data_IF_896127411826
#
_entry.id   IF_896127411826
#
_cell.length_a   1.000
_cell.length_b   1.000
_cell.length_c   1.000
_cell.angle_alpha   90.00
_cell.angle_beta   90.00
_cell.angle_gamma   90.00
#
_symmetry.space_group_name_H-M   'P 1'
#
loop_
_entity.id
_entity.type
_entity.pdbx_description
1 polymer ?
#
# COMPACT_ATOMS: atom_id res chain seq x y z
N UNK A 1 8.36 -5.49 -51.61
CA UNK A 1 8.76 -5.72 -50.69
C UNK A 1 9.51 -4.70 -49.44
N UNK A 2 8.89 -4.66 -48.79
CA UNK A 2 9.15 -4.04 -46.88
C UNK A 2 9.60 -4.58 -46.31
N UNK A 3 10.69 -4.99 -45.96
CA UNK A 3 11.39 -5.23 -45.76
C UNK A 3 11.04 -4.98 -43.23
N UNK A 4 9.89 -5.68 -42.99
CA UNK A 4 10.11 -5.11 -41.38
C UNK A 4 10.86 -5.48 -40.73
N UNK A 5 11.80 -4.75 -40.24
CA UNK A 5 12.80 -4.53 -39.15
C UNK A 5 12.04 -5.00 -37.99
N UNK A 6 12.65 -6.18 -37.60
CA UNK A 6 11.85 -6.72 -35.89
C UNK A 6 12.29 -5.24 -35.21
N UNK A 7 11.54 -4.59 -34.15
CA UNK A 7 11.64 -3.49 -33.20
C UNK A 7 12.92 -4.33 -32.29
N UNK A 8 14.07 -3.79 -32.47
CA UNK A 8 15.13 -4.21 -31.31
C UNK A 8 14.76 -4.07 -29.92
N UNK A 9 15.56 -5.18 -29.15
CA UNK A 9 15.03 -5.92 -27.96
C UNK A 9 14.91 -4.26 -26.85
N UNK A 10 15.79 -3.31 -27.14
CA UNK A 10 15.35 -1.90 -26.77
C UNK A 10 14.12 -1.16 -26.46
N UNK A 11 13.58 -1.57 -28.27
CA UNK A 11 12.15 -0.60 -28.18
C UNK A 11 11.03 -1.89 -27.70
N UNK A 12 11.13 -3.16 -27.40
CA UNK A 12 10.30 -4.05 -26.84
C UNK A 12 10.33 -4.02 -25.14
N UNK A 13 11.47 -3.56 -24.62
CA UNK A 13 11.97 -3.59 -23.42
C UNK A 13 11.04 -1.73 -23.14
N UNK A 14 12.02 -1.28 -23.78
CA UNK A 14 10.93 0.29 -23.53
C UNK A 14 9.44 0.30 -23.57
N UNK A 15 8.44 -0.23 -24.70
CA UNK A 15 7.31 -0.91 -24.54
C UNK A 15 6.98 -1.82 -23.76
N UNK A 16 7.34 -2.28 -23.15
CA UNK A 16 7.15 -3.53 -22.43
C UNK A 16 6.10 -3.13 -20.78
N UNK A 17 5.10 -4.12 -20.39
CA UNK A 17 4.58 -3.46 -19.16
C UNK A 17 5.87 -3.13 -17.83
N UNK A 18 5.52 -2.35 -17.32
CA UNK A 18 5.91 -1.62 -15.97
C UNK A 18 6.60 -2.51 -14.87
N UNK A 19 6.52 -3.51 -14.95
CA UNK A 19 7.21 -4.30 -13.96
C UNK A 19 7.89 -5.22 -14.78
N UNK A 20 7.70 -5.66 -16.28
CA UNK A 20 8.76 -5.99 -16.73
C UNK A 20 9.99 -5.36 -16.92
N UNK A 21 10.06 -4.08 -16.69
CA UNK A 21 11.21 -2.70 -16.85
C UNK A 21 11.48 -2.74 -15.46
N UNK A 22 11.08 -2.61 -14.28
CA UNK A 22 11.44 -2.74 -12.47
C UNK A 22 12.13 -4.30 -12.37
N UNK A 23 11.47 -5.32 -13.45
CA UNK A 23 12.14 -6.51 -12.96
C UNK A 23 14.01 -6.66 -13.66
N UNK A 24 13.65 -5.92 -14.73
CA UNK A 24 15.29 -5.83 -15.68
C UNK A 24 16.21 -5.12 -14.48
N UNK A 25 15.59 -3.56 -14.54
CA UNK A 25 16.45 -2.57 -13.63
C UNK A 25 16.80 -3.20 -12.14
N UNK A 26 15.79 -4.41 -11.54
CA UNK A 26 16.51 -4.87 -10.02
C UNK A 26 17.62 -5.76 -10.50
N UNK A 27 17.59 -6.82 -11.80
CA UNK A 27 18.60 -7.66 -11.68
C UNK A 27 19.92 -6.67 -12.72
N UNK A 28 19.80 -5.81 -13.51
CA UNK A 28 20.59 -4.36 -13.62
C UNK A 28 21.43 -3.99 -12.19
N UNK A 29 20.51 -3.47 -11.36
CA UNK A 29 21.13 -3.00 -10.02
C UNK A 29 22.09 -4.21 -9.02
N UNK A 30 21.57 -5.26 -9.30
CA UNK A 30 22.37 -6.46 -8.86
C UNK A 30 23.65 -6.81 -9.43
N UNK A 31 23.70 -6.61 -10.95
CA UNK A 31 25.00 -7.14 -11.59
C UNK A 31 25.94 -6.13 -11.44
N UNK A 32 25.35 -4.94 -11.49
CA UNK A 32 26.09 -3.57 -11.39
C UNK A 32 26.91 -3.39 -9.81
N UNK A 33 25.79 -3.87 -8.37
CA UNK A 33 26.73 -4.15 -6.94
C UNK A 33 27.79 -5.25 -7.35
N UNK A 34 27.44 -6.53 -7.86
CA UNK A 34 28.47 -7.15 -8.29
C UNK A 34 29.53 -7.22 -8.36
N UNK A 35 29.93 -6.16 -9.84
CA UNK A 35 31.09 -6.15 -11.12
C UNK A 35 31.38 -4.97 -9.79
N UNK A 36 31.07 -3.70 -9.56
CA UNK A 36 32.02 -2.75 -9.11
C UNK A 36 30.70 -1.94 -7.85
N UNK A 37 31.18 -1.69 -6.66
CA UNK A 37 30.43 -1.01 -5.52
C UNK A 37 30.64 0.27 -6.16
N UNK A 38 31.88 0.73 -6.40
CA UNK A 38 32.08 2.33 -6.44
C UNK A 38 31.08 3.15 -7.92
N UNK A 39 30.69 1.82 -8.83
CA UNK A 39 29.84 2.41 -9.77
C UNK A 39 28.46 2.12 -9.31
N UNK A 40 28.09 1.42 -8.53
CA UNK A 40 26.85 0.85 -7.74
C UNK A 40 26.45 2.16 -6.62
N UNK A 41 27.19 2.75 -5.39
CA UNK A 41 26.87 3.60 -5.29
C UNK A 41 26.75 5.11 -5.85
N UNK A 42 27.48 5.35 -6.95
CA UNK A 42 27.28 6.44 -7.75
C UNK A 42 25.83 6.39 -8.63
N UNK A 43 25.01 5.43 -9.04
CA UNK A 43 23.94 5.51 -9.07
C UNK A 43 22.85 5.56 -8.23
N UNK A 44 23.18 4.97 -7.00
CA UNK A 44 22.78 5.64 -6.00
C UNK A 44 21.64 6.87 -5.91
N UNK A 45 22.16 7.86 -6.46
CA UNK A 45 21.74 9.46 -6.49
C UNK A 45 20.26 9.68 -7.73
N UNK A 46 20.15 8.15 -8.87
CA UNK A 46 19.08 8.07 -9.41
C UNK A 46 18.00 7.79 -8.46
N UNK A 47 18.13 6.27 -7.19
CA UNK A 47 17.32 5.92 -6.78
C UNK A 47 16.95 6.80 -5.35
N UNK A 48 17.84 7.74 -4.51
CA UNK A 48 17.29 8.92 -4.39
C UNK A 48 16.41 9.81 -4.55
N UNK A 49 16.52 10.33 -5.76
CA UNK A 49 16.19 11.77 -6.72
C UNK A 49 14.55 10.91 -7.21
N UNK A 50 14.25 9.63 -7.29
CA UNK A 50 12.64 8.74 -7.13
C UNK A 50 12.19 8.75 -6.18
N UNK A 51 12.96 8.17 -4.74
CA UNK A 51 12.17 8.24 -3.34
C UNK A 51 11.88 9.75 -2.80
N UNK A 52 12.63 10.54 -3.19
CA UNK A 52 12.50 12.08 -3.16
C UNK A 52 11.42 12.64 -4.30
N UNK A 53 11.12 12.57 -4.83
CA UNK A 53 10.17 12.83 -6.09
C UNK A 53 8.49 12.13 -5.58
N UNK A 54 8.55 10.86 -5.26
CA UNK A 54 7.63 10.47 -4.32
C UNK A 54 7.13 10.82 -3.20
N UNK A 55 8.48 10.87 -2.27
CA UNK A 55 7.76 12.10 -1.15
C UNK A 55 7.31 13.30 -1.21
N UNK A 56 7.79 14.14 -2.15
CA UNK A 56 7.65 15.51 -2.24
C UNK A 56 5.87 15.58 -3.07
N UNK A 57 5.60 14.33 -3.46
CA UNK A 57 4.06 14.35 -4.55
C UNK A 57 3.12 13.77 -3.77
N UNK A 58 3.55 12.79 -2.38
CA UNK A 58 2.29 12.04 -1.96
C UNK A 58 1.59 12.62 -0.91
N UNK A 59 2.24 14.14 -0.25
CA UNK A 59 1.08 14.70 0.94
C UNK A 59 0.28 15.36 -0.49
N UNK A 60 0.63 15.93 -1.35
CA UNK A 60 -0.53 16.67 -1.88
C UNK A 60 -1.55 16.09 -2.52
N UNK A 61 -1.16 14.97 -3.14
CA UNK A 61 -2.30 13.40 -3.45
C UNK A 61 -3.13 13.42 -2.63
N UNK A 62 -2.64 12.91 -1.43
CA UNK A 62 -3.22 12.42 -0.03
C UNK A 62 -4.91 13.61 0.08
N UNK A 63 -4.11 15.01 0.37
CA UNK A 63 -4.90 16.24 0.09
C UNK A 63 -5.71 16.29 -0.70
N UNK A 64 -5.48 16.20 -2.15
CA UNK A 64 -6.65 16.03 -2.98
C UNK A 64 -7.41 15.03 -3.33
N UNK A 65 -6.69 14.19 -3.35
CA UNK A 65 -7.73 12.69 -3.28
C UNK A 65 -9.09 12.39 -2.77
N UNK A 66 -8.34 12.90 -1.04
CA UNK A 66 -9.29 12.28 -0.15
C UNK A 66 -10.41 13.77 -0.22
N UNK A 67 -9.77 14.47 -0.36
CA UNK A 67 -11.19 16.26 -0.89
C UNK A 67 -11.59 15.76 -1.60
N UNK A 68 -11.38 15.54 -2.75
CA UNK A 68 -12.28 15.28 -4.24
C UNK A 68 -13.02 13.89 -3.61
N UNK A 69 -12.62 12.82 -3.33
CA UNK A 69 -13.66 12.23 -2.76
C UNK A 69 -14.28 12.25 -1.97
N UNK A 70 -14.29 12.86 -1.21
CA UNK A 70 -15.71 13.19 0.00
C UNK A 70 -16.51 14.42 -0.40
N UNK A 71 -15.81 15.33 -1.64
CA UNK A 71 -16.70 16.46 -1.87
C UNK A 71 -17.91 16.27 -3.24
N UNK A 72 -17.31 14.60 -4.05
CA UNK A 72 -18.06 14.30 -4.82
C UNK A 72 -19.23 13.06 -4.57
N UNK A 73 -19.19 12.87 -2.83
CA UNK A 73 -19.56 12.00 -2.38
C UNK A 73 -21.60 12.59 -2.70
N UNK A 74 -21.93 11.46 -3.54
CA UNK A 74 -23.61 12.16 -3.87
C UNK A 74 -24.03 11.43 -2.37
N UNK A 75 -24.99 12.06 -1.64
CA UNK A 75 -26.05 11.87 -1.13
C UNK A 75 -27.35 11.48 -1.84
N UNK A 76 -28.06 10.15 -1.88
CA UNK A 76 -29.56 10.07 -1.75
C UNK A 76 -29.80 8.55 -2.76
N UNK A 77 -29.10 7.84 -2.91
CA UNK A 77 -29.61 6.45 -3.30
C UNK A 77 -29.98 5.77 -1.88
N UNK A 78 -31.07 5.46 -1.61
CA UNK A 78 -31.61 4.34 -0.62
C UNK A 78 -31.08 2.72 -0.84
N UNK A 79 -29.66 2.38 -0.84
CA UNK A 79 -29.26 1.47 -1.16
C UNK A 79 -28.60 0.93 0.03
N UNK A 80 -28.92 -0.65 0.26
CA UNK A 80 -28.90 -1.37 1.69
C UNK A 80 -27.36 -0.92 1.73
N UNK A 81 -26.38 -0.08 2.47
CA UNK A 81 -25.15 -0.36 1.69
C UNK A 81 -24.38 -0.25 3.13
N UNK A 82 -25.06 -0.53 4.45
CA UNK A 82 -25.12 -0.48 5.72
C UNK A 82 -24.03 -2.36 5.97
N UNK A 83 -25.03 -3.12 5.33
CA UNK A 83 -24.16 -5.04 5.47
C UNK A 83 -22.86 -4.97 4.68
N UNK A 84 -23.08 -4.02 3.49
CA UNK A 84 -21.81 -4.18 2.62
C UNK A 84 -20.45 -2.93 3.14
N UNK A 85 -20.71 -2.25 4.13
CA UNK A 85 -19.80 -1.66 4.52
C UNK A 85 -18.90 -2.11 5.70
N UNK A 86 -19.96 -3.02 6.35
CA UNK A 86 -19.40 -3.95 7.77
C UNK A 86 -18.46 -5.13 7.10
N UNK A 87 -19.02 -5.59 6.31
CA UNK A 87 -18.18 -6.77 5.03
C UNK A 87 -17.02 -6.04 4.69
N UNK A 88 -16.65 -4.51 4.28
CA UNK A 88 -15.51 -4.18 3.87
C UNK A 88 -14.70 -4.09 4.86
N UNK A 89 -15.13 -3.43 6.01
CA UNK A 89 -14.59 -3.40 7.37
C UNK A 89 -14.07 -4.52 7.97
N UNK A 90 -14.71 -5.66 8.05
CA UNK A 90 -14.42 -7.03 8.30
C UNK A 90 -13.56 -7.41 7.61
N UNK A 91 -13.52 -7.37 6.33
CA UNK A 91 -12.54 -8.14 5.21
C UNK A 91 -11.48 -7.16 5.55
N UNK A 92 -11.06 -5.94 5.49
CA UNK A 92 -9.88 -5.07 6.29
C UNK A 92 -9.48 -5.82 7.60
N UNK A 93 -10.47 -6.28 8.51
CA UNK A 93 -9.96 -6.06 9.83
C UNK A 93 -9.05 -7.93 9.91
N UNK A 94 -9.86 -8.64 8.97
CA UNK A 94 -9.91 -10.04 9.22
C UNK A 94 -8.28 -10.26 8.09
N UNK A 95 -8.11 -9.53 7.07
CA UNK A 95 -7.17 -9.34 6.57
C UNK A 95 -5.73 -8.82 7.40
N UNK A 96 -5.84 -7.88 7.89
CA UNK A 96 -5.25 -7.14 9.32
C UNK A 96 -4.37 -8.35 9.95
N UNK A 97 -5.68 -9.09 10.88
CA UNK A 97 -5.06 -9.57 12.15
C UNK A 97 -4.42 -11.31 11.32
N UNK A 98 -5.19 -11.62 10.09
CA UNK A 98 -4.57 -12.60 9.22
C UNK A 98 -2.67 -12.38 9.58
N UNK A 99 -2.64 -11.15 8.38
CA UNK A 99 -1.36 -10.57 8.80
C UNK A 99 -0.69 -10.50 9.91
N UNK A 100 -1.17 -10.50 10.83
CA UNK A 100 -0.06 -10.43 12.28
C UNK A 100 0.00 -11.62 12.37
N UNK A 101 -1.17 -12.65 12.80
CA UNK A 101 -0.89 -14.60 12.76
C UNK A 101 -0.01 -14.53 12.49
N UNK A 102 0.33 -14.87 10.62
CA UNK A 102 1.18 -14.98 9.67
C UNK A 102 2.27 -14.05 9.59
N UNK A 103 2.91 -13.08 10.23
CA UNK A 103 3.89 -12.61 10.53
C UNK A 103 4.69 -13.09 11.80
N UNK A 104 3.88 -13.44 12.59
CA UNK A 104 4.09 -13.90 14.10
C UNK A 104 4.33 -15.50 13.59
N UNK A 105 3.71 -16.24 12.66
CA UNK A 105 4.00 -17.66 12.53
C UNK A 105 5.82 -17.82 11.67
N UNK A 106 5.71 -16.38 10.54
CA UNK A 106 6.85 -16.38 9.83
C UNK A 106 7.69 -15.27 10.15
N UNK A 107 8.36 -15.34 11.22
CA UNK A 107 8.70 -13.71 11.16
C UNK A 107 10.65 -13.44 10.36
N UNK A 108 10.48 -12.74 9.58
CA UNK A 108 11.23 -12.02 8.97
C UNK A 108 12.44 -11.15 9.52
N UNK A 109 13.59 -11.28 8.88
CA UNK A 109 14.82 -10.75 9.32
C UNK A 109 15.17 -9.82 7.84
N UNK A 110 14.46 -8.56 8.47
CA UNK A 110 15.13 -7.62 7.11
C UNK A 110 16.62 -6.80 8.12
N UNK A 111 17.58 -6.41 7.46
CA UNK A 111 18.48 -5.76 7.73
C UNK A 111 18.27 -4.77 7.18
N UNK A 112 17.30 -3.48 8.46
CA UNK A 112 17.28 -2.00 7.20
C UNK A 112 18.80 -1.52 7.76
N UNK A 113 19.44 -0.88 7.52
CA UNK A 113 20.48 -0.34 7.94
C UNK A 113 19.72 1.06 8.21
N UNK A 114 18.75 1.46 9.02
CA UNK A 114 18.95 3.02 9.39
C UNK A 114 19.68 3.39 10.21
N UNK A 115 20.44 4.38 9.91
CA UNK A 115 20.31 5.56 10.97
C UNK A 115 19.03 5.87 11.61
N UNK A 116 18.62 5.28 12.82
CA UNK A 116 17.70 5.87 13.54
C UNK A 116 18.33 6.70 14.31
N UNK A 117 18.09 8.38 14.13
CA UNK A 117 18.24 8.82 14.76
C UNK A 117 17.88 8.59 16.03
N UNK A 118 18.33 9.56 17.48
CA UNK A 118 17.79 8.95 18.60
C UNK A 118 16.40 9.53 18.66
N UNK A 119 15.39 8.26 18.21
CA UNK A 119 13.83 8.43 18.45
C UNK A 119 13.78 7.71 19.95
N UNK A 120 14.35 8.27 20.92
CA UNK A 120 13.45 8.02 22.14
C UNK A 120 12.55 7.06 22.43
N UNK A 121 11.85 6.11 22.71
CA UNK A 121 10.77 5.29 22.83
C UNK A 121 9.69 6.36 23.22
N UNK A 122 8.32 6.41 22.78
CA UNK A 122 7.07 7.06 24.06
C UNK A 122 6.90 6.54 25.39
N UNK A 123 7.08 7.18 26.48
CA UNK A 123 6.70 6.93 27.38
C UNK A 123 5.75 5.78 27.96
N UNK A 124 4.96 5.96 26.79
CA UNK A 124 3.79 5.04 26.80
C UNK A 124 2.08 5.71 25.99
N UNK A 125 1.19 5.02 26.11
CA UNK A 125 0.31 5.04 24.60
C UNK A 125 -0.95 6.34 25.48
N UNK A 126 -0.51 7.27 26.15
CA UNK A 126 -1.09 8.18 26.42
C UNK A 126 -0.12 9.38 26.16
N UNK A 127 0.90 9.09 25.79
CA UNK A 127 2.13 10.43 25.08
C UNK A 127 1.30 10.05 23.38
N UNK A 128 1.52 8.94 22.95
CA UNK A 128 1.55 8.76 21.51
C UNK A 128 0.11 8.95 21.32
N UNK A 129 -1.34 9.02 22.08
CA UNK A 129 -2.50 9.38 22.08
C UNK A 129 -2.29 11.39 21.90
N UNK A 130 -1.75 11.53 22.92
CA UNK A 130 -1.85 13.17 22.81
C UNK A 130 -1.17 13.58 21.52
N UNK A 131 0.16 12.96 21.00
CA UNK A 131 1.10 12.60 19.90
C UNK A 131 0.18 13.12 18.36
N UNK A 132 -0.73 12.14 18.74
CA UNK A 132 -1.91 12.03 17.66
C UNK A 132 -2.94 13.14 17.56
N UNK A 133 -3.30 13.23 18.25
CA UNK A 133 -4.61 14.41 18.64
C UNK A 133 -3.57 16.08 18.20
N UNK A 134 -2.59 15.87 18.83
CA UNK A 134 -2.05 17.47 18.52
C UNK A 134 -1.94 17.55 16.84
N UNK A 135 -1.08 16.09 16.60
CA UNK A 135 -0.92 16.14 14.74
C UNK A 135 -2.24 16.48 14.29
N UNK A 136 -3.31 16.06 14.56
CA UNK A 136 -5.03 16.29 13.98
C UNK A 136 -5.00 18.19 13.71
N UNK A 137 -4.72 18.60 14.92
CA UNK A 137 -4.88 20.24 14.83
C UNK A 137 -3.50 20.82 14.25
N UNK A 138 -3.03 20.52 13.36
CA UNK A 138 -1.69 20.96 13.36
C UNK A 138 -1.70 21.63 11.52
N UNK A 139 -1.05 22.76 11.90
CA UNK A 139 -1.37 23.90 10.67
C UNK A 139 -1.36 22.93 9.46
N UNK A 140 -2.22 23.05 8.03
CA UNK A 140 -2.38 22.27 7.02
C UNK A 140 -0.90 22.59 6.00
N UNK A 141 -0.76 23.67 6.05
CA UNK A 141 0.68 23.85 5.54
C UNK A 141 1.80 23.55 6.00
N UNK A 142 2.16 23.33 7.57
CA UNK A 142 3.09 22.79 7.97
C UNK A 142 2.89 21.42 8.10
N UNK A 143 1.79 20.53 8.07
CA UNK A 143 1.38 19.33 7.28
C UNK A 143 1.95 18.99 6.61
N UNK A 144 1.39 19.64 5.36
CA UNK A 144 2.03 19.32 3.86
C UNK A 144 3.75 19.41 3.96
N UNK A 145 4.23 20.17 4.41
CA UNK A 145 5.85 20.10 4.79
C UNK A 145 6.35 19.32 5.41
N UNK A 146 5.54 18.97 5.83
CA UNK A 146 6.70 17.92 7.08
C UNK A 146 5.91 16.71 6.80
N UNK A 147 5.14 15.95 6.21
CA UNK A 147 4.56 14.88 5.68
C UNK A 147 3.48 14.81 6.66
N UNK A 148 2.76 15.18 7.47
CA UNK A 148 2.07 14.69 8.79
C UNK A 148 0.41 14.09 8.03
N UNK A 149 0.51 13.05 7.77
CA UNK A 149 -0.49 12.05 7.20
C UNK A 149 -1.72 12.83 7.39
N UNK A 150 -1.60 12.38 9.25
CA UNK A 150 -2.76 12.41 10.18
C UNK A 150 -3.59 13.89 10.07
N UNK A 151 -2.86 15.47 10.00
CA UNK A 151 -3.17 16.52 9.58
C UNK A 151 -3.78 16.45 8.47
N UNK A 152 -3.23 16.21 7.30
CA UNK A 152 -3.37 16.39 5.88
C UNK A 152 -4.57 15.58 6.19
N UNK A 153 -5.18 14.53 6.52
CA UNK A 153 -6.56 13.47 6.30
C UNK A 153 -7.60 14.74 7.04
N UNK A 154 -7.31 15.65 8.32
CA UNK A 154 -8.61 15.64 8.71
C UNK A 154 -8.56 16.97 8.32
N UNK A 155 -7.66 17.68 7.18
CA UNK A 155 -8.13 18.89 6.66
C UNK A 155 -8.49 18.25 4.93
N UNK A 156 -7.74 17.52 4.66
CA UNK A 156 -8.87 16.71 3.39
C UNK A 156 -10.31 16.34 3.67
N UNK A 157 -10.66 15.58 5.02
CA UNK A 157 -11.64 15.93 5.36
C UNK A 157 -12.61 16.97 5.55
N UNK A 158 -12.44 17.63 6.27
CA UNK A 158 -13.16 19.15 6.43
C UNK A 158 -13.37 20.15 5.39
N UNK A 159 -11.89 19.98 4.47
CA UNK A 159 -12.58 20.70 3.63
C UNK A 159 -13.19 19.92 2.33
N UNK A 160 -13.52 18.94 2.29
CA UNK A 160 -14.33 17.58 1.65
C UNK A 160 -15.83 17.55 2.14
N UNK A 161 -15.75 18.16 3.15
CA UNK A 161 -17.38 18.12 3.61
C UNK A 161 -17.43 19.61 3.51
N UNK A 162 -17.21 20.64 3.54
CA UNK A 162 -17.21 21.78 3.23
C UNK A 162 -17.78 22.29 1.79
N UNK A 163 -16.43 21.53 0.93
CA UNK A 163 -16.67 21.67 -0.22
C UNK A 163 -18.23 20.72 -0.92
N UNK A 164 -18.93 19.93 -0.34
CA UNK A 164 -20.08 18.84 -0.60
C UNK A 164 -21.04 19.50 -1.16
N UNK A 165 -21.19 20.95 -0.76
CA UNK A 165 -22.38 21.80 -0.52
C UNK A 165 -22.22 22.64 -1.59
N UNK A 166 -20.65 22.80 -1.88
CA UNK A 166 -20.48 23.63 -3.29
C UNK A 166 -21.07 23.28 -4.32
N UNK A 167 -20.96 24.17 -5.41
CA UNK A 167 -21.50 24.14 -7.01
C UNK A 167 -20.85 22.87 -7.82
N UNK A 168 -21.62 22.52 -8.58
CA UNK A 168 -21.19 21.71 -9.68
C UNK A 168 -19.57 22.20 -10.32
N UNK A 169 -19.59 23.15 -10.47
CA UNK A 169 -18.21 23.98 -11.19
C UNK A 169 -17.07 23.75 -10.31
N UNK A 170 -16.93 24.02 -8.91
CA UNK A 170 -16.13 23.65 -7.90
C UNK A 170 -15.77 22.58 -7.57
N UNK A 171 -16.81 21.57 -7.36
CA UNK A 171 -16.16 20.33 -7.44
C UNK A 171 -15.49 19.75 -8.64
N UNK A 172 -15.99 19.78 -9.86
CA UNK A 172 -15.44 19.88 -11.07
C UNK A 172 -13.95 20.14 -11.07
N UNK A 173 -13.64 21.17 -10.46
CA UNK A 173 -12.17 21.60 -10.33
C UNK A 173 -11.63 21.13 -8.99
N UNK A 174 -11.84 20.69 -8.17
CA UNK A 174 -11.43 20.00 -7.24
C UNK A 174 -11.07 18.48 -8.12
N UNK A 175 -11.93 18.18 -8.94
CA UNK A 175 -11.93 16.58 -9.75
C UNK A 175 -10.66 16.66 -10.60
N UNK A 176 -10.49 18.32 -11.32
CA UNK A 176 -9.26 18.44 -12.18
C UNK A 176 -8.34 18.55 -11.21
N UNK A 177 -7.99 18.98 -10.44
CA UNK A 177 -6.85 19.37 -9.89
C UNK A 177 -6.23 17.88 -8.96
N UNK A 178 -7.26 16.82 -8.50
CA UNK A 178 -7.30 15.24 -7.97
C UNK A 178 -6.41 14.52 -9.22
N UNK A 179 -6.85 15.34 -10.05
CA UNK A 179 -6.67 14.15 -11.44
C UNK A 179 -5.22 14.79 -12.25
N UNK A 180 -4.99 16.06 -11.76
CA UNK A 180 -3.58 16.47 -12.47
C UNK A 180 -2.23 15.82 -11.21
N UNK A 181 -2.81 16.36 -10.35
CA UNK A 181 -1.76 15.37 -9.42
C UNK A 181 -1.47 14.23 -9.21
N UNK A 182 -2.72 13.22 -9.71
CA UNK A 182 -2.25 11.75 -9.80
C UNK A 182 -1.98 11.43 -11.47
N UNK A 183 -1.58 12.31 -12.52
CA UNK A 183 -1.23 12.29 -13.38
C UNK A 183 0.62 12.35 -13.12
N UNK A 184 0.97 13.46 -11.97
CA UNK A 184 2.13 13.55 -11.73
C UNK A 184 2.61 12.30 -10.74
N UNK A 185 1.83 11.77 -9.72
CA UNK A 185 2.29 10.55 -9.95
C UNK A 185 2.66 9.28 -10.36
N UNK A 186 1.66 9.11 -11.26
CA UNK A 186 1.72 8.88 -12.66
C UNK A 186 3.10 8.88 -13.43
N UNK A 187 3.55 10.07 -13.24
CA UNK A 187 5.05 10.43 -14.21
C UNK A 187 5.73 9.66 -13.90
N UNK A 188 6.15 10.25 -12.35
CA UNK A 188 7.24 10.19 -11.18
C UNK A 188 7.55 8.32 -11.39
N UNK A 189 6.56 7.49 -10.87
CA UNK A 189 5.84 6.10 -11.03
C UNK A 189 6.53 5.59 -12.51
N UNK A 190 6.42 6.31 -13.58
CA UNK A 190 7.00 5.99 -14.83
C UNK A 190 8.54 5.83 -14.60
N UNK A 191 9.07 6.42 -13.77
CA UNK A 191 10.86 6.73 -14.00
C UNK A 191 11.03 5.36 -12.70
N UNK A 192 10.31 4.60 -11.96
CA UNK A 192 10.28 3.18 -11.16
C UNK A 192 11.37 2.72 -11.72
N UNK A 193 11.37 2.25 -12.68
CA UNK A 193 12.74 1.34 -13.08
C UNK A 193 14.11 1.69 -12.80
N UNK A 194 14.33 2.81 -13.27
CA UNK A 194 15.46 3.38 -13.15
C UNK A 194 15.78 4.23 -11.95
N UNK A 195 14.33 4.46 -11.16
CA UNK A 195 14.75 5.03 -9.60
C UNK A 195 15.51 3.44 -8.69
N UNK A 196 14.65 2.39 -9.35
CA UNK A 196 15.08 1.29 -8.79
C UNK A 196 16.18 0.24 -8.43
N UNK A 197 16.84 0.16 -9.97
CA UNK A 197 18.04 -0.04 -10.40
C UNK A 197 19.06 0.92 -9.30
N UNK A 198 18.94 2.45 -9.14
CA UNK A 198 20.11 2.98 -8.17
C UNK A 198 19.70 2.76 -7.62
N UNK A 199 18.45 2.59 -6.81
CA UNK A 199 18.18 2.03 -5.43
C UNK A 199 18.67 0.98 -4.88
N UNK A 200 18.79 -0.32 -5.82
CA UNK A 200 18.78 -1.72 -5.33
C UNK A 200 20.84 -1.70 -5.63
N UNK A 201 21.23 -0.85 -6.51
CA UNK A 201 22.46 -0.87 -6.84
C UNK A 201 23.24 -0.54 -5.28
N UNK A 202 22.66 0.79 -5.03
CA UNK A 202 23.20 1.29 -3.76
C UNK A 202 23.49 0.63 -2.67
N UNK A 203 21.93 0.54 -2.33
CA UNK A 203 21.79 -0.52 -1.12
C UNK A 203 22.71 -2.00 -0.97
N UNK A 204 22.76 -2.46 -2.07
CA UNK A 204 23.36 -4.14 -2.31
C UNK A 204 25.00 -3.49 -1.89
N UNK A 205 25.75 -2.35 -2.29
CA UNK A 205 27.01 -2.08 -2.41
C UNK A 205 27.37 -1.77 -1.10
N UNK A 206 26.56 -0.99 -0.20
CA UNK A 206 26.53 -0.87 1.28
C UNK A 206 26.17 -2.02 2.13
N UNK A 207 24.98 -2.61 1.71
CA UNK A 207 24.58 -3.34 3.08
C UNK A 207 25.03 -4.98 2.64
N UNK A 208 25.57 -5.46 1.16
CA UNK A 208 25.96 -6.52 1.04
C UNK A 208 24.76 -7.52 0.90
N UNK A 209 25.25 -8.90 -0.10
CA UNK A 209 24.27 -9.49 -0.50
C UNK A 209 23.55 -10.33 0.32
N UNK A 210 23.66 -10.86 1.78
CA UNK A 210 22.88 -11.21 2.87
C UNK A 210 21.48 -10.53 2.78
N UNK A 211 21.36 -8.75 2.87
CA UNK A 211 20.06 -8.47 3.09
C UNK A 211 19.07 -8.46 1.81
N UNK A 212 19.64 -9.17 0.41
CA UNK A 212 18.51 -9.84 -0.43
C UNK A 212 17.88 -10.99 -0.16
N UNK A 213 18.49 -11.81 0.81
CA UNK A 213 17.69 -12.59 1.47
C UNK A 213 16.64 -12.84 2.41
N UNK A 214 17.24 -11.70 3.29
CA UNK A 214 15.98 -11.26 4.10
C UNK A 214 14.57 -10.51 3.46
N UNK A 215 15.05 -9.16 2.02
CA UNK A 215 13.60 -8.87 1.39
C UNK A 215 13.20 -10.29 0.61
N UNK A 216 13.71 -11.17 0.53
CA UNK A 216 13.07 -12.41 -0.54
C UNK A 216 12.12 -13.04 0.50
N UNK A 217 12.43 -13.25 2.04
CA UNK A 217 11.78 -13.65 2.83
C UNK A 217 10.54 -12.94 3.09
N UNK A 218 10.80 -11.38 3.46
CA UNK A 218 9.89 -10.72 3.57
C UNK A 218 8.78 -10.88 2.23
N UNK A 219 9.25 -10.47 1.35
CA UNK A 219 8.29 -10.99 0.17
C UNK A 219 7.55 -12.64 -0.24
N UNK A 220 8.32 -13.31 0.35
CA UNK A 220 7.27 -14.46 0.73
C UNK A 220 6.34 -14.49 1.47
N UNK A 221 6.70 -14.07 3.06
CA UNK A 221 5.68 -13.95 3.90
C UNK A 221 4.61 -13.05 3.46
N UNK A 222 4.64 -11.50 2.39
CA UNK A 222 3.83 -10.95 1.62
C UNK A 222 3.02 -11.42 0.96
N UNK A 223 3.59 -12.42 0.11
CA UNK A 223 2.92 -12.88 -1.15
C UNK A 223 1.95 -14.03 -0.22
N UNK A 224 2.67 -14.67 0.36
CA UNK A 224 1.79 -16.08 1.16
C UNK A 224 0.89 -15.46 1.87
N UNK A 225 0.94 -14.50 2.74
CA UNK A 225 -0.12 -13.76 3.12
C UNK A 225 -1.39 -12.99 2.34
N UNK A 226 -1.08 -12.66 1.53
CA UNK A 226 -1.97 -12.46 0.16
C UNK A 226 -2.92 -13.53 0.17
N UNK A 227 -2.26 -14.64 -0.02
CA UNK A 227 -2.34 -15.67 -1.03
C UNK A 227 -3.64 -16.17 -0.09
N UNK A 228 -2.98 -16.18 1.24
CA UNK A 228 -3.78 -16.97 2.27
C UNK A 228 -5.09 -16.40 2.91
N UNK A 229 -5.23 -14.79 2.53
CA UNK A 229 -6.70 -13.96 3.01
C UNK A 229 -7.43 -14.29 1.27
N UNK A 230 -6.78 -14.15 0.20
CA UNK A 230 -7.61 -14.68 -0.84
C UNK A 230 -8.35 -15.99 -1.06
N UNK A 231 -8.02 -17.25 -0.60
CA UNK A 231 -7.87 -18.31 -0.40
C UNK A 231 -8.41 -19.08 0.18
N UNK A 232 -8.52 -18.52 1.61
CA UNK A 232 -8.75 -19.20 2.98
C UNK A 232 -9.51 -17.68 3.69
N UNK A 233 -9.22 -17.15 3.67
CA UNK A 233 -9.95 -15.89 4.91
C UNK A 233 -11.29 -15.46 3.86
N UNK A 234 -11.45 -14.83 3.06
CA UNK A 234 -12.21 -14.43 1.97
C UNK A 234 -13.40 -15.44 1.34
N UNK A 235 -13.15 -16.56 1.09
CA UNK A 235 -13.91 -18.21 1.08
C UNK A 235 -14.82 -17.94 2.68
N UNK A 236 -13.96 -17.69 3.40
CA UNK A 236 -14.72 -18.17 4.77
C UNK A 236 -15.48 -17.24 5.23
N UNK A 237 -15.27 -16.05 5.03
CA UNK A 237 -16.11 -14.82 4.90
C UNK A 237 -17.57 -15.16 4.07
N UNK A 238 -17.35 -15.52 2.81
CA UNK A 238 -18.50 -15.88 1.93
C UNK A 238 -18.99 -17.01 2.11
N UNK A 239 -18.29 -18.10 2.83
CA UNK A 239 -19.25 -19.10 2.96
C UNK A 239 -20.01 -18.51 4.07
N UNK A 240 -20.03 -17.85 5.31
CA UNK A 240 -20.22 -17.14 6.54
C UNK A 240 -21.83 -16.69 6.15
N UNK A 241 -21.45 -15.76 5.36
CA UNK A 241 -23.13 -15.04 5.02
C UNK A 241 -23.65 -15.63 3.61
N UNK A 242 -23.17 -16.79 2.81
CA UNK A 242 -23.79 -17.31 1.72
C UNK A 242 -24.45 -18.86 2.24
N UNK A 243 -23.72 -18.89 3.23
CA UNK A 243 -23.90 -20.65 3.66
C UNK A 243 -24.02 -22.18 2.41
N UNK A 244 -23.08 -21.31 1.36
CA UNK A 244 -22.87 -22.32 0.20
C UNK A 244 -21.25 -22.44 -0.04
N UNK A 245 -21.03 -23.56 -1.14
CA UNK A 245 -19.59 -23.56 -1.14
C UNK A 245 -19.18 -22.16 -2.06
N UNK A 246 -18.17 -21.29 -1.40
CA UNK A 246 -17.50 -19.67 -1.60
C UNK A 246 -16.87 -20.09 -3.02
N UNK A 247 -16.08 -21.39 -3.17
CA UNK A 247 -14.99 -21.36 -4.25
C UNK A 247 -15.31 -20.82 -5.61
N UNK A 248 -16.61 -21.57 -6.33
CA UNK A 248 -16.76 -21.12 -7.76
C UNK A 248 -17.13 -19.87 -7.51
N UNK A 249 -17.07 -18.49 -6.54
CA UNK A 249 -17.84 -17.57 -6.78
C UNK A 249 -16.54 -17.10 -6.75
N UNK A 250 -15.59 -17.47 -5.60
CA UNK A 250 -14.13 -16.68 -5.70
C UNK A 250 -13.24 -16.81 -6.58
N UNK A 251 -12.91 -18.08 -7.26
CA UNK A 251 -12.45 -18.36 -8.26
C UNK A 251 -13.00 -17.57 -10.04
N UNK A 252 -14.39 -17.47 -9.86
CA UNK A 252 -14.90 -16.31 -10.55
C UNK A 252 -13.95 -15.17 -10.72
N UNK A 253 -14.00 -14.35 -9.30
CA UNK A 253 -13.85 -12.96 -9.27
C UNK A 253 -12.37 -13.05 -9.05
N UNK A 254 -11.71 -13.82 -9.25
CA UNK A 254 -10.36 -14.10 -9.10
C UNK A 254 -9.72 -14.08 -10.60
N UNK A 255 -10.35 -14.86 -11.33
CA UNK A 255 -10.20 -14.66 -12.88
C UNK A 255 -10.55 -13.41 -13.68
N UNK A 256 -11.74 -13.47 -13.48
CA UNK A 256 -12.91 -11.76 -14.22
C UNK A 256 -11.72 -10.82 -13.63
N UNK A 257 -12.00 -10.75 -12.72
CA UNK A 257 -11.17 -9.45 -11.88
C UNK A 257 -9.88 -9.22 -11.24
N UNK A 258 -9.52 -9.99 -10.71
CA UNK A 258 -8.20 -10.25 -10.06
C UNK A 258 -7.23 -10.79 -11.19
N UNK A 259 -7.22 -11.13 -11.69
CA UNK A 259 -6.10 -11.01 -13.22
C UNK A 259 -5.98 -9.82 -13.28
N UNK A 260 -6.94 -8.60 -13.86
CA UNK A 260 -7.31 -7.20 -14.54
C UNK A 260 -6.20 -6.69 -13.17
N UNK A 261 -6.45 -6.36 -12.22
CA UNK A 261 -6.15 -5.67 -10.99
C UNK A 261 -4.66 -6.17 -10.66
N UNK A 262 -4.36 -7.48 -10.75
CA UNK A 262 -2.94 -7.50 -11.12
C UNK A 262 -1.61 -6.67 -11.82
N UNK A 263 -2.70 -6.38 -12.94
CA UNK A 263 -1.79 -5.87 -14.35
C UNK A 263 -2.02 -4.48 -13.96
N UNK A 264 -3.00 -4.00 -13.66
CA UNK A 264 -2.96 -2.38 -13.62
C UNK A 264 -2.82 -2.33 -12.41
N UNK A 265 -2.58 -2.83 -11.37
CA UNK A 265 -2.20 -2.23 -9.77
C UNK A 265 -2.86 -1.29 -9.57
N UNK A 266 -4.35 -0.77 -9.55
CA UNK A 266 -5.01 0.00 -9.42
C UNK A 266 -6.71 -0.34 -9.52
N UNK A 267 -7.02 -0.08 -8.14
CA UNK A 267 -8.47 -0.39 -7.03
C UNK A 267 -9.29 0.22 -8.44
N UNK A 268 -9.04 2.04 -8.93
CA UNK A 268 -9.99 2.33 -9.30
C UNK A 268 -10.08 1.94 -10.84
N UNK A 269 -9.44 1.94 -11.48
CA UNK A 269 -9.06 1.41 -13.23
C UNK A 269 -10.05 -0.20 -13.17
N UNK A 270 -10.06 -1.37 -12.05
CA UNK A 270 -10.51 -2.34 -12.33
C UNK A 270 -12.27 -2.13 -11.67
N UNK A 271 -12.69 -0.50 -11.43
CA UNK A 271 -13.98 -0.56 -11.10
C UNK A 271 -14.85 -0.84 -12.51
N UNK A 272 -14.82 -0.69 -13.61
CA UNK A 272 -15.79 -1.07 -14.53
C UNK A 272 -15.55 -2.40 -14.85
N UNK A 273 -14.58 -3.23 -14.68
CA UNK A 273 -14.39 -5.05 -14.69
C UNK A 273 -15.35 -4.98 -13.44
N UNK A 274 -15.44 -4.79 -12.42
CA UNK A 274 -16.16 -5.42 -11.23
C UNK A 274 -17.54 -5.15 -11.51
N UNK A 275 -17.61 -3.87 -11.97
CA UNK A 275 -19.05 -3.88 -12.44
C UNK A 275 -19.93 -4.34 -13.29
N UNK A 276 -18.74 -4.69 -14.21
CA UNK A 276 -19.52 -5.24 -15.79
C UNK A 276 -19.70 -7.29 -15.19
N UNK A 277 -18.58 -7.34 -14.30
CA UNK A 277 -18.85 -8.67 -13.31
C UNK A 277 -20.27 -8.40 -12.65
N UNK A 278 -20.05 -8.10 -11.77
CA UNK A 278 -21.56 -7.62 -11.06
C UNK A 278 -22.93 -7.94 -12.12
N UNK A 279 -22.84 -6.67 -13.10
CA UNK A 279 -23.99 -7.10 -14.13
C UNK A 279 -23.95 -8.42 -14.73
N UNK A 280 -22.80 -9.42 -15.08
CA UNK A 280 -23.04 -10.84 -15.20
C UNK A 280 -23.72 -11.81 -14.45
N UNK A 281 -23.74 -11.31 -13.14
CA UNK A 281 -23.91 -12.01 -11.88
C UNK A 281 -25.86 -11.78 -11.62
N UNK A 282 -26.13 -11.09 -12.43
CA UNK A 282 -27.40 -10.14 -12.16
C UNK A 282 -27.70 -9.68 -11.04
N UNK A 283 -26.30 -8.85 -10.26
CA UNK A 283 -27.21 -8.39 -9.35
C UNK A 283 -27.35 -7.50 -9.67
N UNK A 284 -28.40 -6.45 -8.18
CA UNK A 284 -28.87 -5.24 -8.57
C UNK A 284 -28.29 -4.13 -8.44
N UNK A 285 -27.89 -3.43 -9.92
CA UNK A 285 -27.91 -2.31 -10.19
C UNK A 285 -27.59 -0.93 -9.10
N UNK A 286 -28.55 -1.11 -8.76
CA UNK A 286 -28.53 0.00 -7.83
C UNK A 286 -27.23 0.32 -6.41
N UNK A 287 -27.43 -1.38 -6.24
CA UNK A 287 -26.61 -1.33 -5.08
C UNK A 287 -25.08 -1.86 -5.44
N UNK A 288 -24.52 -2.15 -6.43
CA UNK A 288 -23.56 -2.29 -7.21
C UNK A 288 -22.90 -1.01 -7.84
N UNK A 289 -23.48 0.12 -8.27
CA UNK A 289 -23.08 1.22 -8.63
C UNK A 289 -22.49 2.16 -7.70
N UNK A 290 -22.91 1.78 -6.55
CA UNK A 290 -22.66 2.45 -5.25
C UNK A 290 -21.50 1.85 -4.51
N UNK A 291 -21.45 0.45 -4.43
CA UNK A 291 -20.65 -0.03 -3.46
C UNK A 291 -19.19 -0.46 -3.83
N UNK A 292 -19.14 -0.92 -5.41
CA UNK A 292 -17.90 -1.28 -6.33
C UNK A 292 -17.05 0.22 -5.95
N UNK A 293 -17.40 1.27 -6.31
CA UNK A 293 -16.19 2.45 -6.36
C UNK A 293 -16.23 3.06 -4.99
N UNK A 294 -17.23 2.68 -4.12
CA UNK A 294 -17.28 2.97 -2.67
C UNK A 294 -15.66 1.62 -2.36
N UNK A 295 -15.60 0.60 -2.17
CA UNK A 295 -14.90 -0.84 -2.16
C UNK A 295 -13.46 -0.35 -2.47
N UNK A 296 -13.16 -0.10 -3.59
CA UNK A 296 -12.26 0.49 -4.61
C UNK A 296 -11.38 1.58 -3.57
N UNK A 297 -11.99 2.03 -2.83
CA UNK A 297 -11.28 3.24 -1.58
C UNK A 297 -11.34 2.74 -0.04
N UNK A 298 -12.11 2.16 0.54
CA UNK A 298 -12.31 1.79 1.68
C UNK A 298 -12.05 0.13 1.80
N UNK A 299 -12.58 -1.00 1.47
CA UNK A 299 -11.43 -2.12 1.04
C UNK A 299 -10.38 -2.70 1.02
N UNK A 300 -9.55 -1.80 1.68
CA UNK A 300 -7.77 -2.01 1.28
C UNK A 300 -7.31 -3.15 2.46
N UNK A 301 -7.44 -4.29 1.94
CA UNK A 301 -7.12 -5.33 2.31
C UNK A 301 -5.60 -5.80 2.37
N UNK A 302 -5.14 -5.51 0.57
CA UNK A 302 -3.85 -5.79 0.59
C UNK A 302 -3.03 -4.81 1.11
N UNK A 303 -3.24 -3.46 1.54
CA UNK A 303 -2.77 -1.98 2.17
C UNK A 303 -2.59 -2.83 3.72
N UNK A 304 -3.63 -2.71 4.27
CA UNK A 304 -3.94 -3.64 5.52
C UNK A 304 -2.48 -4.71 5.61
N UNK A 305 -2.41 -5.71 4.57
CA UNK A 305 -1.41 -6.65 5.42
C UNK A 305 -0.19 -6.26 5.05
N UNK A 306 0.23 -5.03 4.16
CA UNK A 306 1.44 -4.70 4.16
C UNK A 306 1.41 -3.77 4.92
N UNK A 307 0.82 -3.30 5.29
CA UNK A 307 1.25 -2.14 6.76
C UNK A 307 1.39 -2.47 7.48
N UNK A 308 0.80 -3.84 8.13
CA UNK A 308 1.10 -4.83 9.07
C UNK A 308 2.25 -5.24 9.59
N UNK A 309 2.77 -6.11 7.98
CA UNK A 309 3.87 -6.93 8.12
C UNK A 309 4.95 -6.26 8.40
N UNK A 310 5.24 -4.97 7.30
CA UNK A 310 6.09 -4.32 7.57
C UNK A 310 6.49 -3.22 9.07
N UNK A 311 4.73 -2.96 9.47
CA UNK A 311 5.34 -2.70 10.75
C UNK A 311 5.82 -3.64 11.79
N UNK A 312 4.99 -4.69 11.94
CA UNK A 312 5.93 -5.66 12.60
C UNK A 312 7.12 -6.10 12.70
N UNK A 313 7.52 -6.41 11.25
CA UNK A 313 9.12 -6.36 10.91
C UNK A 313 9.80 -5.14 11.29
N UNK A 314 9.28 -4.31 11.96
CA UNK A 314 10.23 -2.82 11.92
C UNK A 314 10.40 -2.96 13.50
N UNK A 315 9.21 -3.28 14.37
CA UNK A 315 8.64 -3.16 15.74
C UNK A 315 9.46 -4.18 16.18
N UNK A 316 10.22 -5.67 15.69
CA UNK A 316 10.92 -6.74 16.18
C UNK A 316 12.25 -6.28 15.92
N UNK A 317 12.58 -5.23 15.49
CA UNK A 317 14.12 -4.90 15.41
C UNK A 317 14.09 -3.97 16.19
N UNK A 318 13.67 -2.31 16.97
CA UNK A 318 13.64 -2.14 17.74
C UNK A 318 13.73 -2.53 19.04
N UNK A 319 13.78 -3.67 19.41
CA UNK A 319 14.01 -4.62 20.44
C UNK A 319 13.05 -4.30 21.76
N UNK A 320 11.46 -4.14 20.76
CA UNK A 320 10.50 -3.85 21.19
C UNK A 320 9.58 -5.20 21.35
N UNK A 321 10.37 -6.10 22.12
CA UNK A 321 9.64 -7.38 22.44
C UNK A 321 7.91 -6.78 22.81
N UNK A 322 7.24 -7.25 21.59
CA UNK A 322 5.97 -7.53 21.77
C UNK A 322 5.80 -8.74 22.90
N UNK A 323 5.27 -8.69 23.71
CA UNK A 323 4.65 -9.27 24.76
C UNK A 323 4.09 -10.70 24.68
N UNK A 324 3.83 -11.21 23.52
CA UNK A 324 2.93 -12.21 23.24
C UNK A 324 4.29 -12.82 22.40
N UNK A 325 5.78 -12.45 21.62
CA UNK A 325 6.77 -13.38 21.11
C UNK A 325 7.68 -13.81 22.31
N UNK A 326 7.85 -13.40 23.63
CA UNK A 326 8.29 -13.58 24.82
C UNK A 326 8.04 -14.65 25.51
N UNK A 327 6.56 -15.00 25.49
CA UNK A 327 5.78 -16.30 25.95
C UNK A 327 6.02 -17.20 25.09
N UNK A 328 6.83 -17.29 23.45
CA UNK A 328 7.23 -18.23 22.75
C UNK A 328 8.46 -18.68 23.01
N UNK A 329 8.81 -17.99 23.26
CA UNK A 329 10.44 -18.68 23.72
C UNK A 329 10.77 -19.10 24.90
N UNK A 330 9.96 -19.29 25.99
CA UNK A 330 9.95 -19.71 26.93
C UNK A 330 10.68 -19.22 28.24
N UNK A 331 10.64 -17.93 27.85
CA UNK A 331 11.54 -17.15 28.83
C UNK A 331 10.67 -16.51 29.62
N UNK A 332 10.64 -16.79 31.12
CA UNK A 332 10.10 -16.29 32.05
C UNK A 332 9.76 -14.93 31.59
N UNK A 333 8.80 -14.44 32.58
CA UNK A 333 8.72 -13.12 32.41
C UNK A 333 9.55 -12.57 33.84
N UNK A 334 10.64 -11.71 32.94
CA UNK A 334 11.83 -11.22 34.08
C UNK A 334 10.99 -9.48 33.59
N UNK A 335 10.26 -9.00 34.69
CA UNK A 335 10.03 -7.50 35.10
C UNK A 335 11.57 -6.91 34.86
N UNK A 336 11.98 -6.32 33.50
CA UNK A 336 13.39 -5.81 33.84
C UNK A 336 13.20 -4.77 34.84
N UNK A 337 13.67 -4.56 36.32
CA UNK A 337 13.94 -3.74 36.87
C UNK A 337 14.16 -2.50 36.75
N UNK A 338 13.27 -1.31 36.60
CA UNK A 338 13.92 -0.11 36.25
C UNK A 338 14.59 0.77 36.80
N UNK A 339 15.18 0.17 37.77
CA UNK A 339 17.01 0.29 38.31
C UNK A 339 17.71 -0.47 38.27
N UNK A 340 17.94 -0.30 37.07
CA UNK A 340 19.61 -0.98 36.82
C UNK A 340 20.69 0.44 37.29
N UNK A 341 20.97 -0.13 38.81
CA UNK A 341 22.39 0.63 39.06
C UNK A 341 23.83 -0.04 38.38
#
# INVERSE_FOLDING_TARGET
MTTQRSPGLFRRLAHGSLVKQILVGLVLGILLAWISKPAAEAVGLLGTLFVGALKAVAPILVLMLVMASIANHQHGQKTNIRPILFLYLLGTFSAALAAVVFSFAFPSTLHLSSSAGDISPPSGIVEVMRGLVMSMVSNPIDALLKGNYIGILVWAIGLGFALRHGNETTKNLVNDMSNAVTFMVKLVIRFAPIGIFGLVSSTLATTGFSTLWGYAQLLVVLVGCMLLVALVVNPLLVWWKIRRNPFPLVLLCLRESGVYAFFTRSSAANIPVNMALCEKLNLDRDTYSVSIPLGATINMAGAAITITVLTLDAVERSGFSVCLWRIRRGGGISVADPTGL
#
